data_IF_442392311226
#
_entry.id   IF_442392311226
#
_cell.length_a   1.000
_cell.length_b   1.000
_cell.length_c   1.000
_cell.angle_alpha   90.00
_cell.angle_beta   90.00
_cell.angle_gamma   90.00
#
_symmetry.space_group_name_H-M   'P 1'
#
loop_
_entity.id
_entity.type
_entity.pdbx_description
1 polymer ?
#
# COMPACT_ATOMS: atom_id res chain seq x y z
N UNK A 1 -27.19 -32.47 44.38
CA UNK A 1 -25.77 -32.12 44.30
C UNK A 1 -25.19 -33.63 43.41
N UNK A 2 -25.99 -34.79 43.32
CA UNK A 2 -25.26 -35.72 42.39
C UNK A 2 -25.16 -36.09 41.34
N UNK A 3 -26.66 -35.34 40.58
CA UNK A 3 -26.29 -35.40 39.30
C UNK A 3 -25.83 -34.55 38.54
N UNK A 4 -25.50 -32.86 39.58
CA UNK A 4 -24.76 -31.71 39.13
C UNK A 4 -23.46 -31.74 38.86
N UNK A 5 -23.12 -32.75 39.61
CA UNK A 5 -21.59 -33.37 39.70
C UNK A 5 -21.21 -34.47 38.31
N UNK A 6 -22.28 -34.87 37.88
CA UNK A 6 -22.09 -36.08 36.93
C UNK A 6 -22.29 -35.04 35.87
N UNK A 7 -23.33 -34.43 35.50
CA UNK A 7 -23.36 -33.63 34.50
C UNK A 7 -21.78 -32.38 34.07
N UNK A 8 -21.42 -32.63 35.45
CA UNK A 8 -19.99 -31.34 34.92
C UNK A 8 -18.45 -32.43 34.92
N UNK A 9 -18.59 -33.70 35.13
CA UNK A 9 -17.99 -34.77 34.73
C UNK A 9 -17.68 -35.01 33.27
N UNK A 10 -18.75 -34.69 33.01
CA UNK A 10 -18.77 -35.01 31.66
C UNK A 10 -18.98 -34.15 30.37
N UNK A 11 -19.36 -33.07 30.95
CA UNK A 11 -18.61 -31.82 30.86
C UNK A 11 -17.47 -31.04 30.37
N UNK A 12 -16.70 -31.95 31.40
CA UNK A 12 -15.18 -31.52 30.97
C UNK A 12 -14.25 -32.80 30.44
N UNK A 13 -15.07 -33.86 30.56
CA UNK A 13 -14.28 -34.73 29.67
C UNK A 13 -14.54 -34.66 27.87
N UNK A 14 -15.46 -33.95 27.58
CA UNK A 14 -16.22 -33.61 26.25
C UNK A 14 -14.89 -32.65 25.73
N UNK A 15 -14.34 -31.28 26.92
CA UNK A 15 -13.29 -30.05 26.71
C UNK A 15 -11.85 -30.88 26.29
N UNK A 16 -11.65 -32.21 26.95
CA UNK A 16 -10.66 -32.23 27.23
C UNK A 16 -10.06 -33.15 25.81
N UNK A 17 -10.89 -33.96 24.88
CA UNK A 17 -10.83 -34.56 23.44
C UNK A 17 -10.94 -33.69 22.43
N UNK A 18 -11.16 -32.51 22.47
CA UNK A 18 -11.45 -31.41 21.45
C UNK A 18 -9.99 -30.77 21.02
N UNK A 19 -9.00 -30.82 22.00
CA UNK A 19 -7.47 -29.98 22.27
C UNK A 19 -6.69 -30.89 21.65
N UNK A 20 -7.19 -32.42 21.64
CA UNK A 20 -5.83 -33.02 20.53
C UNK A 20 -5.88 -32.79 18.95
N UNK A 21 -6.86 -32.35 18.42
CA UNK A 21 -6.98 -32.57 16.63
C UNK A 21 -6.40 -31.50 16.34
N UNK A 22 -5.68 -30.72 17.11
CA UNK A 22 -4.65 -29.34 16.64
C UNK A 22 -3.01 -29.52 16.65
N UNK A 23 -2.53 -30.56 16.53
CA UNK A 23 -0.96 -30.49 16.66
C UNK A 23 -0.66 -30.64 15.04
N UNK A 24 -0.21 -29.15 15.02
CA UNK A 24 0.81 -28.64 14.11
C UNK A 24 2.27 -29.82 13.57
N UNK A 25 1.80 -30.29 12.65
CA UNK A 25 2.79 -31.26 11.75
C UNK A 25 4.22 -30.87 11.41
N UNK A 26 5.15 -30.82 12.24
CA UNK A 26 6.49 -29.90 11.56
C UNK A 26 6.71 -30.12 9.88
N UNK A 27 6.60 -29.23 8.94
CA UNK A 27 6.83 -29.20 7.79
C UNK A 27 8.72 -29.06 7.85
N UNK A 28 9.74 -30.09 7.57
CA UNK A 28 10.98 -30.10 7.37
C UNK A 28 11.29 -28.75 5.99
N UNK A 29 12.01 -27.53 6.69
CA UNK A 29 12.79 -26.66 5.60
C UNK A 29 13.84 -27.67 4.79
N UNK A 30 13.46 -27.78 3.46
CA UNK A 30 14.55 -27.90 2.76
C UNK A 30 14.87 -26.63 1.95
N UNK A 31 16.56 -26.14 2.23
CA UNK A 31 16.52 -25.14 2.25
C UNK A 31 17.39 -25.08 0.12
N UNK A 32 16.66 -24.19 -0.36
CA UNK A 32 17.07 -23.72 -1.55
C UNK A 32 18.38 -23.23 -1.89
N UNK A 33 19.66 -23.52 -2.51
CA UNK A 33 20.88 -22.49 -2.80
C UNK A 33 20.31 -21.21 -3.39
N UNK A 34 20.97 -19.94 -3.87
CA UNK A 34 20.08 -19.05 -4.21
C UNK A 34 20.82 -18.65 -5.93
N UNK A 35 19.61 -18.54 -6.69
CA UNK A 35 19.97 -18.96 -7.93
C UNK A 35 20.15 -17.10 -8.51
N UNK A 36 21.07 -16.75 -8.85
CA UNK A 36 21.44 -15.78 -9.41
C UNK A 36 20.40 -15.30 -10.56
N UNK A 37 20.76 -13.78 -11.06
CA UNK A 37 19.96 -13.22 -12.13
C UNK A 37 20.58 -13.45 -13.33
N UNK A 38 19.57 -13.63 -14.01
CA UNK A 38 19.62 -13.67 -15.43
C UNK A 38 18.17 -13.21 -16.28
N UNK A 39 18.24 -12.34 -16.80
CA UNK A 39 17.96 -11.66 -17.65
C UNK A 39 18.48 -12.33 -18.94
N UNK A 40 17.38 -13.40 -20.00
CA UNK A 40 17.40 -13.01 -21.50
C UNK A 40 16.56 -13.99 -22.40
N UNK A 41 15.93 -13.62 -22.74
CA UNK A 41 14.96 -14.00 -23.57
C UNK A 41 14.16 -15.29 -23.64
N UNK A 42 13.32 -15.22 -23.61
CA UNK A 42 11.94 -15.97 -23.74
C UNK A 42 11.27 -15.89 -25.23
N UNK A 43 12.68 -16.34 -26.11
CA UNK A 43 11.96 -16.46 -27.98
C UNK A 43 12.48 -18.16 -27.86
N UNK A 44 11.46 -19.11 -27.49
CA UNK A 44 11.85 -20.48 -28.24
C UNK A 44 10.58 -20.83 -28.07
N UNK A 45 9.95 -21.46 -29.35
CA UNK A 45 9.15 -21.90 -29.74
C UNK A 45 9.07 -23.74 -29.16
N UNK A 46 7.78 -23.94 -28.26
CA UNK A 46 7.96 -25.13 -27.89
C UNK A 46 7.32 -26.27 -29.72
N UNK A 47 8.60 -26.57 -29.62
CA UNK A 47 7.88 -27.76 -30.54
C UNK A 47 6.96 -29.10 -30.31
N UNK A 48 6.18 -29.34 -30.21
CA UNK A 48 5.27 -30.01 -30.09
C UNK A 48 5.36 -31.74 -29.86
N UNK A 49 4.91 -32.52 -28.63
CA UNK A 49 5.48 -33.84 -28.14
C UNK A 49 5.05 -34.17 -26.84
N UNK A 50 4.94 -33.60 -26.04
CA UNK A 50 4.51 -33.89 -24.61
C UNK A 50 2.78 -33.39 -24.17
N UNK A 51 2.36 -33.93 -23.37
CA UNK A 51 1.30 -33.49 -23.00
C UNK A 51 1.14 -32.07 -22.26
N UNK A 52 0.93 -30.87 -22.41
CA UNK A 52 0.65 -29.99 -21.97
C UNK A 52 1.49 -28.77 -22.94
N UNK A 53 2.54 -29.38 -23.85
CA UNK A 53 3.64 -28.20 -24.47
C UNK A 53 2.58 -27.58 -25.72
N UNK A 54 1.75 -28.08 -25.84
CA UNK A 54 0.44 -26.81 -26.86
C UNK A 54 -0.18 -25.74 -26.14
N UNK A 55 -0.22 -26.08 -24.67
CA UNK A 55 -0.78 -25.19 -24.02
C UNK A 55 -0.79 -23.69 -24.05
N UNK A 56 -1.06 -23.09 -24.79
CA UNK A 56 -0.15 -21.01 -24.92
C UNK A 56 -1.46 -20.94 -23.94
N UNK A 57 -1.11 -19.45 -23.07
CA UNK A 57 -2.36 -19.04 -22.55
C UNK A 57 -2.39 -17.62 -23.15
N UNK A 58 -3.68 -17.60 -23.53
CA UNK A 58 -4.01 -16.65 -24.27
C UNK A 58 -4.19 -15.25 -23.97
N UNK A 59 -3.93 -14.99 -22.58
CA UNK A 59 -4.54 -13.73 -21.64
C UNK A 59 -2.73 -13.19 -21.57
N UNK A 60 -1.46 -13.71 -22.05
CA UNK A 60 -0.30 -13.06 -21.92
C UNK A 60 -0.46 -12.38 -23.06
N UNK A 61 -0.28 -10.94 -23.50
CA UNK A 61 0.35 -10.01 -24.54
C UNK A 61 0.75 -10.89 -25.09
N UNK A 62 0.42 -10.69 -26.66
CA UNK A 62 1.29 -11.21 -28.13
C UNK A 62 1.32 -12.30 -27.89
N UNK A 63 0.66 -13.21 -27.32
CA UNK A 63 0.52 -14.71 -27.46
C UNK A 63 -0.67 -15.11 -28.82
N UNK A 64 -1.55 -14.66 -28.64
CA UNK A 64 -2.75 -14.04 -29.63
C UNK A 64 -2.50 -13.15 -30.66
N UNK A 65 -2.61 -13.40 -31.78
CA UNK A 65 -2.22 -12.87 -33.02
C UNK A 65 -3.27 -12.92 -33.92
N UNK A 66 -3.13 -11.79 -35.33
CA UNK A 66 -4.27 -12.10 -36.34
C UNK A 66 -4.03 -13.11 -37.12
N UNK A 67 -3.54 -13.88 -37.16
CA UNK A 67 -3.41 -15.46 -37.50
C UNK A 67 -2.84 -16.68 -37.13
N UNK A 68 -3.63 -16.48 -35.48
CA UNK A 68 -3.53 -17.58 -34.59
C UNK A 68 -4.71 -17.65 -34.89
N UNK A 69 -4.55 -19.73 -35.00
CA UNK A 69 -5.63 -20.04 -35.44
C UNK A 69 -6.71 -20.84 -34.14
N UNK A 70 -7.66 -20.48 -33.72
CA UNK A 70 -8.85 -20.34 -32.87
C UNK A 70 -10.07 -21.17 -32.82
N UNK A 71 -10.13 -22.61 -32.08
CA UNK A 71 -11.54 -23.08 -32.07
C UNK A 71 -12.06 -22.36 -30.68
N UNK A 72 -13.53 -22.42 -30.54
CA UNK A 72 -14.58 -21.98 -29.66
C UNK A 72 -14.00 -22.87 -28.27
N UNK A 73 -14.08 -23.88 -28.82
CA UNK A 73 -14.07 -25.96 -28.16
C UNK A 73 -12.30 -25.78 -27.27
N UNK A 74 -11.53 -25.46 -27.90
CA UNK A 74 -10.01 -24.82 -27.11
C UNK A 74 -9.65 -24.05 -26.54
N UNK A 75 -9.97 -22.87 -26.71
CA UNK A 75 -9.87 -21.44 -26.30
C UNK A 75 -10.90 -20.63 -26.99
N UNK A 76 -11.83 -20.82 -25.67
CA UNK A 76 -13.61 -19.80 -25.81
C UNK A 76 -13.18 -18.13 -25.69
N UNK A 77 -12.27 -17.96 -25.40
CA UNK A 77 -11.57 -16.20 -24.85
C UNK A 77 -10.49 -16.09 -26.24
N UNK A 78 -9.65 -16.76 -26.68
CA UNK A 78 -9.10 -16.50 -27.67
C UNK A 78 -9.84 -16.60 -29.13
N UNK A 79 -10.81 -17.47 -29.41
CA UNK A 79 -11.87 -17.51 -30.31
C UNK A 79 -12.27 -16.40 -30.55
N UNK A 80 -13.35 -15.61 -29.22
CA UNK A 80 -14.54 -14.45 -29.22
C UNK A 80 -13.34 -13.52 -29.29
N UNK A 81 -12.21 -13.31 -28.69
CA UNK A 81 -11.83 -11.70 -28.65
C UNK A 81 -10.21 -11.69 -29.34
N UNK A 82 -10.00 -12.22 -30.32
CA UNK A 82 -9.01 -12.77 -31.17
C UNK A 82 -8.68 -11.15 -31.59
N UNK A 83 -9.67 -10.63 -32.14
CA UNK A 83 -9.00 -9.46 -33.14
C UNK A 83 -8.96 -8.33 -31.91
N UNK A 84 -9.44 -8.00 -30.53
CA UNK A 84 -9.56 -7.24 -30.12
C UNK A 84 -7.67 -7.60 -29.01
N UNK A 85 -7.34 -8.77 -28.49
CA UNK A 85 -6.47 -9.34 -28.27
C UNK A 85 -5.08 -8.63 -29.15
N UNK A 86 -5.17 -9.16 -30.58
CA UNK A 86 -4.30 -8.76 -31.63
C UNK A 86 -3.83 -7.56 -31.87
N UNK A 87 -4.98 -6.60 -31.32
CA UNK A 87 -4.98 -5.27 -31.89
C UNK A 87 -4.88 -4.84 -30.49
N UNK A 88 -5.06 -5.08 -29.29
CA UNK A 88 -4.80 -4.39 -28.09
C UNK A 88 -2.95 -4.20 -27.46
N UNK A 89 -2.98 -3.03 -27.60
CA UNK A 89 -1.53 -2.69 -27.04
C UNK A 89 -1.49 -2.30 -25.08
N UNK A 90 -0.84 -2.73 -24.67
CA UNK A 90 -0.43 -2.88 -23.21
C UNK A 90 -0.12 -1.02 -22.62
N UNK A 91 0.71 -0.49 -23.67
CA UNK A 91 1.56 0.68 -23.49
C UNK A 91 2.03 0.36 -21.62
N UNK A 92 1.66 1.69 -20.97
CA UNK A 92 2.43 1.53 -20.05
C UNK A 92 1.32 0.92 -18.69
N UNK A 93 0.76 0.22 -19.20
CA UNK A 93 -0.13 -0.80 -18.33
C UNK A 93 -0.22 -2.01 -18.18
N UNK A 94 0.26 -2.52 -16.79
CA UNK A 94 -0.11 -3.70 -16.51
C UNK A 94 -0.84 -4.76 -17.19
N UNK A 95 -2.59 -4.30 -17.37
CA UNK A 95 -3.41 -5.29 -18.51
C UNK A 95 -3.98 -4.16 -18.97
N UNK A 96 -4.61 -4.97 -19.98
CA UNK A 96 -5.82 -3.90 -21.16
C UNK A 96 -7.35 -4.77 -20.41
N UNK A 97 -8.29 -4.25 -20.85
CA UNK A 97 -9.34 -5.42 -20.69
C UNK A 97 -10.74 -3.80 -20.93
N UNK A 98 -11.91 -4.75 -20.78
CA UNK A 98 -13.09 -3.51 -21.52
C UNK A 98 -13.23 -2.85 -20.47
N UNK A 99 -12.66 -3.05 -18.51
CA UNK A 99 -12.87 -2.66 -17.86
C UNK A 99 -11.71 -1.50 -17.61
N UNK A 100 -10.65 -1.90 -17.64
CA UNK A 100 -9.10 -1.19 -18.18
C UNK A 100 -10.04 0.64 -19.38
N UNK A 101 -10.11 -0.07 -20.05
CA UNK A 101 -10.89 0.81 -21.58
C UNK A 101 -11.70 1.54 -20.76
N UNK A 102 -13.19 0.84 -20.37
CA UNK A 102 -14.05 1.82 -19.51
C UNK A 102 -13.67 3.13 -18.67
N UNK A 103 -12.60 2.31 -17.69
CA UNK A 103 -11.93 3.56 -16.42
C UNK A 103 -11.40 4.78 -17.13
N UNK A 104 -10.13 3.73 -18.44
CA UNK A 104 -9.60 5.40 -18.87
C UNK A 104 -10.41 6.52 -19.41
N UNK A 105 -11.48 6.09 -20.11
CA UNK A 105 -12.80 6.95 -20.21
C UNK A 105 -13.39 7.60 -19.40
N UNK A 106 -13.39 7.02 -18.13
CA UNK A 106 -14.34 7.82 -16.76
C UNK A 106 -13.25 8.54 -16.30
N UNK A 107 -12.11 7.83 -16.35
CA UNK A 107 -10.95 9.01 -15.78
C UNK A 107 -10.46 10.24 -16.93
N UNK A 108 -10.74 10.32 -17.56
CA UNK A 108 -10.95 11.42 -18.80
C UNK A 108 -12.10 12.34 -18.37
N UNK A 109 -13.10 11.50 -18.30
CA UNK A 109 -14.51 12.40 -18.30
C UNK A 109 -14.42 12.99 -16.65
N UNK A 110 -13.74 12.35 -15.42
CA UNK A 110 -13.06 13.14 -14.34
C UNK A 110 -12.11 14.04 -14.26
N UNK A 111 -11.34 13.93 -15.25
CA UNK A 111 -10.30 15.16 -15.34
C UNK A 111 -11.18 16.10 -16.14
N UNK A 112 -11.81 16.29 -16.81
CA UNK A 112 -12.43 17.05 -17.96
C UNK A 112 -13.18 17.83 -16.79
N UNK A 113 -14.08 17.21 -15.62
CA UNK A 113 -14.92 18.05 -14.22
C UNK A 113 -13.79 18.70 -13.41
N UNK A 114 -12.73 18.43 -12.99
CA UNK A 114 -11.91 18.78 -12.31
C UNK A 114 -11.20 19.68 -12.73
N UNK A 115 -11.02 20.31 -14.28
CA UNK A 115 -10.20 21.05 -14.89
C UNK A 115 -11.18 22.19 -14.98
N UNK A 116 -12.72 21.84 -15.01
CA UNK A 116 -13.79 23.07 -15.52
C UNK A 116 -13.68 23.90 -14.60
N UNK A 117 -13.14 25.16 -14.92
CA UNK A 117 -13.46 26.38 -13.80
C UNK A 117 -14.41 27.50 -14.05
N UNK A 118 -15.62 27.07 -14.74
CA UNK A 118 -16.53 27.24 -15.05
C UNK A 118 -17.32 26.41 -13.47
N UNK A 119 -17.32 25.61 -12.64
CA UNK A 119 -18.09 25.13 -12.01
C UNK A 119 -17.28 25.52 -10.70
N UNK A 120 -18.28 26.51 -10.14
CA UNK A 120 -17.86 27.76 -8.88
C UNK A 120 -18.33 27.32 -7.54
N UNK A 121 -18.65 25.78 -7.14
CA UNK A 121 -19.57 25.45 -6.18
C UNK A 121 -17.71 25.15 -5.45
N UNK A 122 -18.53 24.99 -3.83
CA UNK A 122 -17.36 25.26 -2.60
C UNK A 122 -16.73 23.80 -2.99
N UNK A 123 -17.58 22.64 -3.32
CA UNK A 123 -17.24 21.38 -3.04
C UNK A 123 -16.21 21.14 -4.67
N UNK A 124 -16.39 21.70 -5.86
CA UNK A 124 -15.51 21.89 -6.94
C UNK A 124 -14.44 22.41 -6.47
N UNK A 125 -14.16 22.98 -5.99
CA UNK A 125 -12.74 24.04 -5.53
C UNK A 125 -12.25 23.67 -5.01
N UNK A 126 -12.96 23.06 -3.69
CA UNK A 126 -12.00 22.24 -2.78
C UNK A 126 -10.97 20.59 -3.45
N UNK A 127 -11.71 20.10 -4.45
CA UNK A 127 -11.20 19.03 -5.49
C UNK A 127 -10.49 19.19 -6.48
N UNK A 128 -10.04 20.74 -6.96
CA UNK A 128 -9.56 20.93 -7.83
C UNK A 128 -8.09 21.32 -6.92
N UNK A 129 -8.33 22.12 -5.89
CA UNK A 129 -7.15 22.70 -4.85
C UNK A 129 -6.33 21.07 -4.65
N UNK A 130 -7.31 19.98 -4.11
CA UNK A 130 -6.47 19.12 -3.76
C UNK A 130 -5.49 18.32 -5.00
N UNK A 131 -6.49 18.17 -5.93
CA UNK A 131 -6.07 17.76 -6.98
C UNK A 131 -4.50 18.70 -7.66
N UNK A 132 -4.59 19.97 -7.57
CA UNK A 132 -3.80 20.74 -7.98
C UNK A 132 -2.56 20.57 -6.76
N UNK A 133 -2.58 20.30 -5.47
CA UNK A 133 -1.58 20.25 -4.43
C UNK A 133 -1.01 18.85 -4.91
N UNK A 134 -1.65 17.86 -5.41
CA UNK A 134 -1.65 16.19 -5.74
C UNK A 134 -0.72 16.57 -6.86
N UNK A 135 -0.74 17.29 -8.00
CA UNK A 135 0.50 17.51 -9.06
C UNK A 135 1.38 18.04 -8.83
N UNK A 136 1.62 19.24 -8.28
CA UNK A 136 2.65 19.63 -8.00
C UNK A 136 3.74 19.35 -7.44
N UNK A 137 4.34 18.78 -8.10
CA UNK A 137 5.89 17.86 -7.90
C UNK A 137 6.93 19.08 -7.11
N UNK A 138 6.83 20.52 -7.83
CA UNK A 138 7.98 21.14 -7.44
C UNK A 138 7.88 21.36 -5.90
N UNK A 139 6.25 21.68 -5.78
CA UNK A 139 6.21 22.08 -4.27
C UNK A 139 6.77 20.89 -2.93
N UNK A 140 6.08 20.02 -3.60
CA UNK A 140 6.26 18.46 -2.82
C UNK A 140 7.84 17.68 -2.63
N UNK A 141 8.52 18.44 -4.07
CA UNK A 141 9.99 18.08 -3.49
C UNK A 141 10.99 19.43 -2.81
N UNK A 142 10.35 20.55 -2.65
CA UNK A 142 11.35 21.53 -1.99
C UNK A 142 10.89 21.11 -0.49
N UNK A 143 9.57 20.81 -0.24
CA UNK A 143 9.00 20.67 0.86
C UNK A 143 9.50 18.91 1.58
N UNK A 144 10.13 18.05 0.92
CA UNK A 144 10.58 16.54 1.29
C UNK A 144 10.30 16.15 2.35
N UNK A 145 10.54 15.58 3.52
CA UNK A 145 10.03 14.74 4.43
C UNK A 145 9.90 15.65 5.58
N UNK A 146 9.27 17.15 5.41
CA UNK A 146 9.04 17.89 6.27
C UNK A 146 7.55 17.76 6.97
N UNK A 147 6.56 17.59 6.05
CA UNK A 147 5.45 17.51 6.32
C UNK A 147 5.10 16.31 7.29
N UNK A 148 6.01 15.42 7.54
CA UNK A 148 5.93 13.90 7.70
C UNK A 148 7.01 13.39 9.15
N UNK A 149 7.83 14.99 9.45
CA UNK A 149 8.72 14.63 10.47
C UNK A 149 8.14 14.38 11.83
N UNK A 150 6.71 15.21 12.15
CA UNK A 150 5.79 15.72 13.14
C UNK A 150 4.97 13.70 13.75
N UNK A 151 4.84 13.49 12.55
CA UNK A 151 4.10 11.98 12.54
C UNK A 151 5.03 11.05 13.35
N UNK A 152 6.19 10.66 12.40
CA UNK A 152 7.45 10.05 13.16
C UNK A 152 7.47 10.43 14.91
N UNK A 153 7.90 11.97 15.03
CA UNK A 153 8.10 12.09 16.03
C UNK A 153 6.81 11.80 17.27
N UNK A 154 5.75 11.96 16.59
CA UNK A 154 4.52 11.07 18.03
C UNK A 154 5.23 9.85 18.19
N UNK A 155 5.48 8.95 16.80
CA UNK A 155 5.41 7.34 17.27
C UNK A 155 7.03 7.27 17.69
N UNK A 156 7.95 7.50 17.51
CA UNK A 156 8.85 7.68 18.42
C UNK A 156 9.37 7.58 19.55
N UNK A 157 8.20 8.79 20.16
CA UNK A 157 7.60 9.18 21.95
C UNK A 157 6.46 7.86 22.29
N UNK A 158 5.98 7.05 21.57
CA UNK A 158 6.08 5.54 21.63
C UNK A 158 6.53 4.50 22.89
N UNK A 159 6.76 4.37 24.23
CA UNK A 159 7.55 3.72 24.59
C UNK A 159 7.12 2.39 25.30
N UNK A 160 5.82 2.16 25.29
CA UNK A 160 4.77 1.07 25.74
C UNK A 160 4.20 0.26 24.82
N UNK A 161 3.45 -0.74 25.10
CA UNK A 161 2.41 -1.46 24.18
C UNK A 161 1.17 -0.50 24.52
N UNK A 162 0.97 -0.42 25.82
CA UNK A 162 -0.28 0.33 26.29
C UNK A 162 0.04 2.07 24.92
N UNK A 163 1.03 2.53 25.28
CA UNK A 163 1.08 3.53 24.72
C UNK A 163 0.85 3.61 22.62
N UNK A 164 1.07 2.54 22.09
CA UNK A 164 0.85 2.29 21.24
C UNK A 164 -0.66 1.88 20.88
N UNK A 165 -1.37 0.95 21.82
CA UNK A 165 -2.48 0.92 21.63
C UNK A 165 -3.68 1.80 21.89
N UNK A 166 -2.99 2.96 22.50
CA UNK A 166 -3.70 3.95 22.29
C UNK A 166 -3.51 4.73 21.77
N UNK A 167 -2.33 4.85 20.76
CA UNK A 167 -1.85 5.48 19.58
C UNK A 167 -2.56 5.11 18.37
N UNK A 168 -2.99 3.66 18.37
CA UNK A 168 -3.64 3.30 17.36
C UNK A 168 -4.96 3.43 17.05
N UNK A 169 -5.44 3.38 18.83
CA UNK A 169 -7.26 3.94 19.02
C UNK A 169 -7.37 4.76 18.81
N UNK A 170 -6.81 5.19 18.73
CA UNK A 170 -6.68 7.03 18.69
C UNK A 170 -7.35 7.26 17.38
N UNK A 171 -7.95 6.44 16.26
CA UNK A 171 -7.96 6.68 15.06
C UNK A 171 -9.39 7.13 14.86
N UNK A 172 -9.94 7.87 15.75
CA UNK A 172 -11.16 9.03 15.37
C UNK A 172 -11.72 10.20 16.79
N UNK A 173 -10.68 9.86 17.67
CA UNK A 173 -11.52 10.86 18.39
C UNK A 173 -10.52 12.35 18.95
N UNK A 174 -10.14 12.71 18.29
CA UNK A 174 -9.49 13.82 17.85
C UNK A 174 -7.89 13.62 18.68
N UNK A 175 -6.94 13.49 17.47
CA UNK A 175 -5.60 13.71 17.62
C UNK A 175 -4.75 14.55 18.43
N UNK A 176 -5.77 15.38 18.74
CA UNK A 176 -5.19 16.47 19.64
C UNK A 176 -4.72 16.28 21.26
N UNK A 177 -5.23 15.14 21.68
CA UNK A 177 -5.39 14.83 23.52
C UNK A 177 -4.23 13.83 23.17
N UNK A 178 -4.07 13.08 22.53
CA UNK A 178 -2.71 12.43 22.14
C UNK A 178 -1.31 13.35 21.97
N UNK A 179 -1.53 14.05 20.92
CA UNK A 179 -0.44 14.99 20.61
C UNK A 179 -0.55 16.04 21.85
N UNK A 180 -1.50 16.17 22.47
CA UNK A 180 -1.53 17.22 23.92
C UNK A 180 -0.36 16.56 25.07
N UNK A 181 -0.64 14.92 25.20
CA UNK A 181 0.01 14.29 26.14
C UNK A 181 1.27 14.40 25.29
N UNK A 182 1.91 14.30 24.39
CA UNK A 182 3.49 13.68 24.02
C UNK A 182 3.77 14.98 23.66
N UNK A 183 3.79 16.21 23.71
CA UNK A 183 4.12 17.87 22.72
C UNK A 183 4.21 17.93 24.36
N UNK A 184 3.25 17.67 25.55
CA UNK A 184 3.45 17.62 26.95
C UNK A 184 4.78 17.31 27.85
N UNK A 185 4.96 15.97 27.70
CA UNK A 185 6.14 15.09 27.80
C UNK A 185 7.52 15.93 27.44
N UNK A 186 7.36 16.13 25.86
CA UNK A 186 8.72 16.91 25.15
C UNK A 186 8.63 17.75 25.43
N UNK A 187 8.07 18.56 25.57
CA UNK A 187 8.03 20.22 26.12
C UNK A 187 8.56 19.85 28.09
N UNK A 188 8.13 19.07 28.14
CA UNK A 188 8.67 18.49 29.95
C UNK A 188 10.48 18.66 29.82
N UNK A 189 10.30 17.46 29.13
CA UNK A 189 12.02 16.99 29.20
C UNK A 189 12.87 18.29 28.71
N UNK A 190 12.37 18.91 27.73
CA UNK A 190 13.14 20.06 27.13
C UNK A 190 13.46 21.21 28.08
N UNK A 191 12.52 21.56 28.98
CA UNK A 191 12.34 22.62 30.12
C UNK A 191 12.66 21.36 31.60
N UNK A 192 13.62 20.24 31.54
CA UNK A 192 14.09 19.72 32.37
C UNK A 192 15.67 19.61 32.29
N UNK A 193 16.41 19.97 31.05
CA UNK A 193 17.01 20.06 31.06
C UNK A 193 18.03 21.11 31.81
N UNK A 194 19.27 21.28 32.65
CA UNK A 194 19.87 22.45 32.97
C UNK A 194 20.17 22.93 32.16
N UNK A 195 19.41 24.78 32.26
CA UNK A 195 20.19 25.72 31.27
C UNK A 195 21.42 25.76 31.59
N UNK A 196 22.40 25.09 30.71
CA UNK A 196 24.13 24.87 31.17
C UNK A 196 24.12 25.08 29.43
N UNK A 197 24.62 26.69 29.08
CA UNK A 197 26.00 27.29 28.63
C UNK A 197 25.47 27.29 26.77
N UNK A 198 24.25 27.26 26.21
CA UNK A 198 23.69 27.79 24.80
C UNK A 198 23.31 29.26 24.50
N UNK A 199 23.38 29.91 25.51
CA UNK A 199 23.01 31.48 25.56
C UNK A 199 23.66 32.62 25.34
N UNK A 200 25.42 31.99 25.50
CA UNK A 200 26.50 32.78 25.14
C UNK A 200 27.15 33.41 23.57
N UNK A 201 26.47 32.85 23.13
CA UNK A 201 27.07 32.65 21.40
C UNK A 201 26.28 33.63 20.50
N UNK A 202 25.17 34.21 20.61
CA UNK A 202 24.28 34.57 19.41
C UNK A 202 24.62 36.22 19.39
N UNK A 203 25.00 36.63 21.16
CA UNK A 203 24.50 37.89 20.97
C UNK A 203 25.89 38.70 20.91
N UNK A 204 27.11 38.02 20.31
CA UNK A 204 28.64 38.45 19.96
C UNK A 204 28.37 38.98 18.39
N UNK A 205 27.45 38.13 17.41
CA UNK A 205 27.48 38.48 15.96
C UNK A 205 26.54 38.86 15.56
N UNK A 206 25.93 40.42 16.12
CA UNK A 206 25.01 41.43 15.93
C UNK A 206 24.87 42.69 16.23
N UNK A 207 26.55 42.87 16.22
CA UNK A 207 27.55 44.45 16.62
C UNK A 207 28.18 44.48 15.04
N UNK A 208 28.22 43.83 14.58
CA UNK A 208 29.56 44.31 13.22
C UNK A 208 28.49 43.92 11.81
N UNK A 209 27.67 45.52 11.05
CA UNK A 209 27.51 45.50 10.08
C UNK A 209 26.04 46.71 10.08
N UNK A 210 26.15 47.57 10.46
CA UNK A 210 25.60 48.51 9.72
C UNK A 210 26.50 49.85 10.03
N UNK A 211 27.18 50.35 8.82
CA UNK A 211 28.17 51.29 8.72
C UNK A 211 29.43 51.05 6.83
N UNK A 212 28.27 51.08 5.98
CA UNK A 212 28.50 52.30 4.34
C UNK A 212 27.76 52.12 3.77
#
# INVERSE_FOLDING_TARGET
>A
MKIIKRVLAVLFAAALLFAAACSAQPQAEESAPPSASAAESAQDGAQGGAPGAAWVNSDISGSVTAETQTDPKDDFNAAVNQEWMAGTELGTQMQASTFTERSNEVMAQVMALITDESQASHEAQLVREFYNDYVDMESRNALGMEPVLPLLGEIEAIETLDELTAYLADWGTSRTRLRKRISRRIGRTARRMPFTSVRRASRSRMRTNIKA
#
